data_IF_942122264023
#
_entry.id   IF_942122264023
#
_cell.length_a   1.000
_cell.length_b   1.000
_cell.length_c   1.000
_cell.angle_alpha   90.00
_cell.angle_beta   90.00
_cell.angle_gamma   90.00
#
_symmetry.space_group_name_H-M   'P 1'
#
loop_
_entity.id
_entity.type
_entity.pdbx_description
1 polymer ?
2 polymer ?
3 non-polymer ?
4 non-polymer ?
5 water ?
#
loop_
_entity_poly.entity_id
_entity_poly.type
_entity_poly.pdbx_seq_one_letter_code
_entity_poly.pdbx_strand_id
2 'polydeoxyribonucleotide' '(DT)(DC)(DT)(2EG)(DG)(DG)(DG)(DT)(DC)(DC)(DT)(DA)(DG)(DG)(DA)(DC)(DC)(DOC)' ?
#
# COMPACT_ATOMS: atom_id res chain seq x y z
N UNK A 25 -16.98 -16.21 15.19
CA UNK A 25 -15.93 -17.09 14.59
C UNK A 25 -14.78 -17.56 15.54
N UNK A 26 -14.09 -16.66 16.27
CA UNK A 26 -14.28 -15.21 16.26
C UNK A 26 -13.00 -14.37 16.21
N UNK A 27 -11.88 -14.92 16.69
CA UNK A 27 -10.64 -14.14 16.74
C UNK A 27 -9.69 -14.57 15.64
N UNK A 28 -8.96 -13.61 15.11
CA UNK A 28 -8.18 -13.79 13.88
C UNK A 28 -6.69 -13.56 14.06
N UNK A 29 -5.90 -14.10 13.15
CA UNK A 29 -4.47 -13.83 13.14
C UNK A 29 -4.14 -13.26 11.78
N UNK A 30 -3.66 -12.03 11.75
CA UNK A 30 -3.47 -11.30 10.52
C UNK A 30 -2.02 -10.86 10.47
N UNK A 31 -1.39 -11.02 9.31
CA UNK A 31 -0.04 -10.51 9.15
C UNK A 31 -0.08 -9.38 8.18
N UNK A 32 0.65 -8.33 8.50
CA UNK A 32 0.84 -7.26 7.56
C UNK A 32 2.28 -7.30 7.12
N UNK A 33 2.49 -7.68 5.86
CA UNK A 33 3.81 -7.59 5.25
C UNK A 33 4.01 -6.20 4.64
N UNK A 34 5.20 -5.64 4.85
CA UNK A 34 5.51 -4.30 4.36
C UNK A 34 6.99 -4.22 3.96
N UNK A 35 7.25 -4.00 2.67
CA UNK A 35 8.63 -4.04 2.18
C UNK A 35 9.42 -2.76 2.46
N UNK A 36 10.72 -2.92 2.66
CA UNK A 36 11.63 -1.83 2.93
C UNK A 36 12.01 -1.05 1.66
N UNK A 37 11.69 0.24 1.65
CA UNK A 37 12.10 1.12 0.56
C UNK A 37 11.99 0.39 -0.77
N UNK A 38 10.79 -0.07 -1.10
CA UNK A 38 10.61 -0.99 -2.18
C UNK A 38 11.37 -0.61 -3.46
N UNK A 39 11.07 0.54 -4.05
CA UNK A 39 11.65 0.89 -5.36
C UNK A 39 13.16 0.94 -5.31
N UNK A 40 13.70 1.51 -4.24
CA UNK A 40 15.13 1.46 -4.01
C UNK A 40 15.62 0.01 -3.98
N UNK A 41 14.91 -0.89 -3.28
CA UNK A 41 15.31 -2.29 -3.26
C UNK A 41 15.38 -2.86 -4.66
N UNK A 42 14.38 -2.54 -5.47
CA UNK A 42 14.30 -3.02 -6.85
C UNK A 42 15.46 -2.45 -7.68
N UNK A 43 15.80 -1.18 -7.43
CA UNK A 43 16.89 -0.54 -8.15
C UNK A 43 18.22 -1.15 -7.79
N UNK A 44 18.43 -1.44 -6.50
CA UNK A 44 19.69 -2.01 -6.02
C UNK A 44 19.91 -3.44 -6.48
N UNK A 45 18.82 -4.17 -6.66
CA UNK A 45 18.89 -5.50 -7.27
C UNK A 45 19.29 -5.36 -8.73
N UNK A 46 18.76 -4.34 -9.41
CA UNK A 46 19.09 -4.08 -10.82
C UNK A 46 20.55 -3.67 -11.04
N UNK A 47 21.02 -2.68 -10.28
CA UNK A 47 22.41 -2.27 -10.35
C UNK A 47 23.10 -2.43 -8.99
N UNK A 48 23.73 -3.60 -8.75
CA UNK A 48 24.45 -3.92 -7.51
C UNK A 48 25.41 -2.82 -7.05
N UNK A 49 26.00 -2.10 -8.01
CA UNK A 49 26.86 -0.95 -7.74
C UNK A 49 26.20 0.12 -6.87
N UNK A 50 24.88 0.22 -6.96
CA UNK A 50 24.13 1.21 -6.18
C UNK A 50 24.03 0.82 -4.71
N UNK A 51 23.98 -0.49 -4.43
CA UNK A 51 23.91 -0.99 -3.05
C UNK A 51 25.02 -0.39 -2.20
N UNK A 52 24.69 -0.03 -0.96
CA UNK A 52 25.59 0.66 -0.01
C UNK A 52 26.28 1.82 -0.78
N UNK A 53 25.50 2.53 -1.58
CA UNK A 53 25.80 3.92 -1.91
C UNK A 53 24.40 4.51 -1.90
N UNK A 54 24.30 5.78 -1.52
CA UNK A 54 23.06 6.34 -1.00
C UNK A 54 22.09 6.70 -2.11
N UNK A 55 20.97 6.00 -2.17
CA UNK A 55 20.16 5.92 -3.38
C UNK A 55 18.78 6.46 -3.19
N UNK A 56 18.44 7.43 -4.04
CA UNK A 56 17.10 7.97 -4.10
C UNK A 56 16.43 7.54 -5.40
N UNK A 57 15.12 7.38 -5.35
CA UNK A 57 14.34 7.14 -6.55
C UNK A 57 13.66 8.45 -6.92
N UNK A 58 14.00 8.94 -8.11
CA UNK A 58 13.56 10.22 -8.57
C UNK A 58 12.31 10.07 -9.42
N UNK A 59 11.18 10.49 -8.90
CA UNK A 59 10.03 10.74 -9.75
C UNK A 59 9.91 12.24 -9.95
N UNK A 60 10.05 12.67 -11.21
CA UNK A 60 9.88 14.06 -11.58
C UNK A 60 10.82 14.80 -10.64
N UNK A 61 10.26 15.83 -9.99
CA UNK A 61 11.00 16.70 -9.09
C UNK A 61 10.95 16.27 -7.62
N UNK A 62 10.81 14.97 -7.41
CA UNK A 62 10.66 14.43 -6.08
C UNK A 62 11.53 13.19 -5.91
N UNK A 63 12.35 13.18 -4.85
CA UNK A 63 12.97 11.93 -4.40
C UNK A 63 11.91 11.14 -3.66
N UNK A 64 11.24 10.24 -4.38
CA UNK A 64 10.03 9.64 -3.86
C UNK A 64 10.32 8.66 -2.71
N UNK A 65 11.42 7.93 -2.83
CA UNK A 65 11.86 7.01 -1.78
C UNK A 65 13.35 6.81 -1.93
N UNK A 66 14.00 6.29 -0.89
CA UNK A 66 15.46 6.14 -0.86
C UNK A 66 15.91 5.06 0.13
N UNK A 67 17.12 4.55 -0.06
CA UNK A 67 17.61 3.48 0.80
C UNK A 67 18.10 3.96 2.16
N UNK A 68 18.45 3.03 3.04
CA UNK A 68 18.81 3.38 4.42
C UNK A 68 20.20 4.01 4.55
N UNK A 69 20.99 3.97 3.49
CA UNK A 69 22.27 4.65 3.45
C UNK A 69 22.02 6.14 3.27
N UNK A 70 20.96 6.46 2.54
CA UNK A 70 20.52 7.84 2.37
C UNK A 70 19.53 8.28 3.43
N UNK A 71 18.71 7.34 3.91
CA UNK A 71 17.69 7.64 4.91
C UNK A 71 18.38 8.12 6.18
N UNK A 72 19.25 7.28 6.74
CA UNK A 72 20.10 7.64 7.87
C UNK A 72 21.20 8.69 7.72
N UNK A 73 21.25 9.29 6.54
CA UNK A 73 22.03 10.48 6.22
C UNK A 73 21.24 11.79 6.11
N UNK A 74 19.98 11.74 6.52
CA UNK A 74 19.12 12.90 6.59
C UNK A 74 17.91 12.96 5.67
N UNK A 75 17.98 12.22 4.56
CA UNK A 75 16.94 12.29 3.51
C UNK A 75 15.64 11.66 4.00
N UNK A 76 14.52 12.34 3.74
CA UNK A 76 13.20 11.83 4.08
C UNK A 76 12.45 11.46 2.79
N UNK A 77 11.33 10.73 2.94
CA UNK A 77 10.48 10.37 1.80
C UNK A 77 9.82 11.61 1.23
N UNK A 78 9.65 11.64 -0.08
CA UNK A 78 9.14 12.81 -0.81
C UNK A 78 9.86 14.11 -0.42
N UNK A 79 11.18 14.11 -0.55
CA UNK A 79 11.99 15.30 -0.32
C UNK A 79 12.42 15.89 -1.66
N UNK A 80 12.46 17.21 -1.75
CA UNK A 80 12.85 17.91 -2.98
C UNK A 80 14.21 17.44 -3.47
N UNK A 81 14.30 17.10 -4.76
CA UNK A 81 15.54 16.63 -5.38
C UNK A 81 16.72 17.55 -5.02
N UNK A 82 16.46 18.86 -5.03
CA UNK A 82 17.47 19.85 -4.70
C UNK A 82 17.72 19.96 -3.18
N UNK A 83 16.65 19.85 -2.40
CA UNK A 83 16.76 19.77 -0.93
C UNK A 83 17.54 18.54 -0.52
N UNK A 84 17.09 17.39 -1.03
CA UNK A 84 17.73 16.11 -0.77
C UNK A 84 19.18 16.09 -1.24
N UNK A 85 19.52 16.94 -2.21
CA UNK A 85 20.88 17.01 -2.70
C UNK A 85 21.78 17.95 -1.89
N UNK A 86 21.19 18.99 -1.30
CA UNK A 86 21.98 19.91 -0.47
C UNK A 86 22.06 19.41 0.98
N UNK A 87 21.33 18.33 1.29
CA UNK A 87 21.51 17.58 2.52
C UNK A 87 22.60 16.53 2.32
N UNK A 88 22.53 15.82 1.19
CA UNK A 88 23.49 14.79 0.81
C UNK A 88 23.95 15.01 -0.62
N UNK A 89 25.14 15.60 -0.80
CA UNK A 89 25.66 15.90 -2.13
C UNK A 89 26.12 14.66 -2.88
N UNK A 90 26.43 13.60 -2.14
CA UNK A 90 26.84 12.33 -2.71
C UNK A 90 25.64 11.51 -3.22
N UNK A 91 24.43 12.01 -2.98
CA UNK A 91 23.19 11.27 -3.31
C UNK A 91 23.12 10.87 -4.78
N UNK A 92 22.95 9.58 -5.03
CA UNK A 92 22.79 9.06 -6.38
C UNK A 92 21.31 8.78 -6.66
N UNK A 93 20.83 9.22 -7.83
CA UNK A 93 19.42 9.12 -8.17
C UNK A 93 19.20 8.27 -9.41
N UNK A 94 18.20 7.38 -9.34
CA UNK A 94 17.60 6.73 -10.52
C UNK A 94 16.19 7.29 -10.73
N UNK A 95 15.75 7.28 -11.97
CA UNK A 95 14.42 7.75 -12.32
C UNK A 95 13.43 6.61 -12.18
N UNK A 96 12.37 6.83 -11.41
CA UNK A 96 11.38 5.78 -11.21
C UNK A 96 9.97 6.20 -11.62
N UNK A 97 9.87 6.86 -12.77
CA UNK A 97 8.60 7.33 -13.28
C UNK A 97 7.84 6.24 -14.04
N UNK A 98 8.57 5.42 -14.80
CA UNK A 98 8.02 4.18 -15.36
C UNK A 98 7.96 3.22 -14.20
N UNK A 99 6.76 2.75 -13.86
CA UNK A 99 6.61 1.87 -12.70
C UNK A 99 6.62 0.38 -13.05
N UNK A 100 6.84 0.06 -14.32
CA UNK A 100 6.68 -1.32 -14.80
C UNK A 100 7.36 -2.37 -13.91
N UNK A 101 8.68 -2.25 -13.76
CA UNK A 101 9.42 -3.25 -13.03
C UNK A 101 8.99 -3.40 -11.58
N UNK A 102 8.63 -2.29 -10.93
CA UNK A 102 8.16 -2.33 -9.54
C UNK A 102 6.81 -3.04 -9.44
N UNK A 103 5.99 -2.89 -10.48
CA UNK A 103 4.71 -3.56 -10.50
C UNK A 103 4.93 -5.05 -10.67
N UNK A 104 5.81 -5.41 -11.59
CA UNK A 104 6.11 -6.81 -11.83
C UNK A 104 6.62 -7.47 -10.55
N UNK A 105 7.60 -6.84 -9.91
CA UNK A 105 8.14 -7.37 -8.68
C UNK A 105 7.10 -7.32 -7.56
N UNK A 106 6.18 -6.37 -7.67
CA UNK A 106 5.12 -6.24 -6.67
C UNK A 106 4.27 -7.49 -6.62
N UNK A 107 3.85 -8.00 -7.77
CA UNK A 107 3.02 -9.20 -7.80
C UNK A 107 3.78 -10.48 -7.47
N UNK A 108 5.06 -10.55 -7.86
CA UNK A 108 5.91 -11.68 -7.45
C UNK A 108 5.87 -11.84 -5.94
N UNK A 109 5.71 -10.73 -5.20
CA UNK A 109 5.59 -10.81 -3.75
C UNK A 109 4.22 -11.39 -3.38
N UNK A 110 3.15 -10.74 -3.82
CA UNK A 110 1.80 -11.23 -3.51
C UNK A 110 1.65 -12.72 -3.86
N UNK A 111 2.10 -13.10 -5.05
CA UNK A 111 1.97 -14.48 -5.51
C UNK A 111 2.65 -15.41 -4.52
N UNK A 112 3.79 -14.96 -4.00
CA UNK A 112 4.52 -15.73 -3.04
C UNK A 112 3.66 -15.90 -1.76
N UNK A 113 3.05 -14.81 -1.30
CA UNK A 113 2.23 -14.87 -0.08
C UNK A 113 0.98 -15.73 -0.33
N UNK A 114 0.35 -15.54 -1.47
CA UNK A 114 -0.79 -16.38 -1.83
C UNK A 114 -0.51 -17.88 -1.67
N UNK A 115 0.76 -18.24 -1.74
CA UNK A 115 1.17 -19.62 -1.59
C UNK A 115 1.07 -20.14 -0.15
N UNK A 116 1.24 -19.25 0.83
CA UNK A 116 1.08 -19.63 2.22
C UNK A 116 -0.41 -19.75 2.57
N UNK A 117 -1.18 -18.74 2.14
CA UNK A 117 -2.63 -18.73 2.31
C UNK A 117 -3.21 -17.90 1.17
N UNK A 118 -4.28 -18.40 0.53
CA UNK A 118 -4.83 -17.77 -0.68
C UNK A 118 -5.41 -16.36 -0.49
N UNK A 119 -5.71 -15.97 0.75
CA UNK A 119 -6.43 -14.71 0.98
C UNK A 119 -5.46 -13.58 1.29
N UNK A 120 -4.95 -12.94 0.23
CA UNK A 120 -3.99 -11.84 0.38
C UNK A 120 -4.55 -10.55 -0.21
N UNK A 121 -4.36 -9.46 0.52
CA UNK A 121 -4.87 -8.17 0.10
C UNK A 121 -3.74 -7.17 -0.05
N UNK A 122 -3.64 -6.54 -1.20
CA UNK A 122 -2.56 -5.59 -1.42
C UNK A 122 -2.96 -4.22 -0.92
N UNK A 123 -2.01 -3.50 -0.33
CA UNK A 123 -2.13 -2.07 -0.14
C UNK A 123 -1.06 -1.39 -0.96
N UNK A 124 -1.40 -1.03 -2.18
CA UNK A 124 -0.41 -0.47 -3.08
C UNK A 124 0.64 -1.52 -3.43
N UNK A 125 1.77 -1.06 -3.95
CA UNK A 125 2.76 -1.96 -4.51
C UNK A 125 3.62 -2.63 -3.47
N UNK A 126 3.65 -2.13 -2.23
CA UNK A 126 4.62 -2.64 -1.25
C UNK A 126 4.10 -3.28 0.03
N UNK A 127 2.79 -3.43 0.15
CA UNK A 127 2.17 -3.99 1.36
C UNK A 127 1.16 -5.09 1.05
N UNK A 128 1.02 -6.03 1.98
CA UNK A 128 0.10 -7.14 1.85
C UNK A 128 -0.40 -7.50 3.22
N UNK A 129 -1.69 -7.70 3.36
CA UNK A 129 -2.22 -8.31 4.55
C UNK A 129 -2.42 -9.74 4.14
N UNK A 130 -2.19 -10.68 5.05
CA UNK A 130 -2.56 -12.08 4.83
C UNK A 130 -3.24 -12.54 6.09
N UNK A 131 -4.33 -13.28 5.89
CA UNK A 131 -5.15 -13.77 6.99
C UNK A 131 -4.70 -15.17 7.34
N UNK A 132 -3.98 -15.28 8.44
CA UNK A 132 -3.36 -16.52 8.83
C UNK A 132 -4.23 -17.43 9.69
N UNK A 133 -5.50 -17.05 9.90
CA UNK A 133 -6.33 -17.72 10.92
C UNK A 133 -6.46 -19.22 10.69
N UNK A 134 -6.96 -19.64 9.54
CA UNK A 134 -7.17 -21.07 9.29
C UNK A 134 -5.85 -21.83 9.20
N UNK A 135 -4.78 -21.10 8.87
CA UNK A 135 -3.45 -21.68 8.76
C UNK A 135 -2.81 -21.92 10.13
N UNK A 136 -2.90 -20.94 11.02
CA UNK A 136 -2.43 -21.12 12.39
C UNK A 136 -3.08 -22.36 13.02
N UNK A 137 -4.42 -22.41 12.95
CA UNK A 137 -5.22 -23.45 13.60
C UNK A 137 -4.81 -24.82 13.15
N UNK A 138 -4.44 -24.94 11.88
CA UNK A 138 -3.90 -26.18 11.38
C UNK A 138 -2.61 -26.57 12.07
N UNK A 139 -1.63 -25.65 12.12
CA UNK A 139 -0.35 -25.95 12.77
C UNK A 139 -0.57 -26.49 14.17
N UNK A 140 -1.53 -25.89 14.87
CA UNK A 140 -1.90 -26.29 16.22
C UNK A 140 -2.54 -27.66 16.33
N UNK A 141 -2.64 -28.37 15.23
CA UNK A 141 -3.08 -29.76 15.25
C UNK A 141 -2.03 -30.81 14.98
N UNK A 142 -0.91 -30.41 14.40
CA UNK A 142 0.27 -31.27 14.32
C UNK A 142 0.87 -31.49 15.72
N UNK A 143 0.40 -30.63 16.60
CA UNK A 143 1.14 -30.18 17.73
C UNK A 143 0.50 -30.96 18.80
N UNK A 144 1.30 -31.72 19.50
CA UNK A 144 0.80 -32.67 20.44
C UNK A 144 0.54 -31.81 21.66
N UNK A 145 0.10 -32.41 22.75
CA UNK A 145 0.22 -31.83 24.11
C UNK A 145 1.56 -31.40 24.73
N UNK A 146 2.64 -32.14 24.45
CA UNK A 146 3.94 -31.84 25.05
C UNK A 146 4.73 -30.74 24.33
N UNK A 147 4.65 -30.70 23.01
CA UNK A 147 5.39 -29.71 22.23
C UNK A 147 4.64 -28.37 22.09
N UNK A 148 3.58 -28.23 22.89
CA UNK A 148 2.79 -26.99 22.97
C UNK A 148 3.38 -26.07 24.06
N UNK A 149 4.14 -26.67 24.98
CA UNK A 149 4.94 -25.94 25.96
C UNK A 149 6.10 -25.19 25.31
N UNK A 150 6.51 -25.65 24.13
CA UNK A 150 7.75 -25.18 23.52
C UNK A 150 7.52 -24.21 22.36
N UNK A 151 6.30 -23.69 22.25
CA UNK A 151 6.02 -22.67 21.22
C UNK A 151 6.72 -21.36 21.59
N UNK A 152 7.55 -20.89 20.67
CA UNK A 152 8.37 -19.71 20.89
C UNK A 152 8.03 -18.65 19.86
N UNK A 153 8.23 -17.38 20.21
CA UNK A 153 7.93 -16.27 19.31
C UNK A 153 9.02 -16.13 18.27
N UNK A 154 8.69 -15.52 17.14
CA UNK A 154 9.72 -15.14 16.19
C UNK A 154 9.81 -13.61 16.09
N UNK A 155 10.95 -13.08 16.55
CA UNK A 155 11.18 -11.65 16.52
C UNK A 155 10.65 -10.90 17.73
N UNK A 156 10.28 -9.65 17.51
CA UNK A 156 9.86 -8.77 18.59
C UNK A 156 8.42 -9.02 19.06
N UNK A 157 8.19 -8.87 20.36
CA UNK A 157 6.86 -8.84 20.93
C UNK A 157 6.65 -7.38 21.30
N UNK A 158 5.54 -6.78 20.84
CA UNK A 158 5.30 -5.37 21.07
C UNK A 158 5.32 -5.01 22.56
N UNK A 159 6.00 -3.92 22.88
CA UNK A 159 6.08 -3.38 24.23
C UNK A 159 6.66 -4.39 25.20
N UNK A 160 7.48 -5.31 24.67
CA UNK A 160 8.29 -6.19 25.51
C UNK A 160 7.47 -7.01 26.52
N UNK A 161 6.29 -7.45 26.10
CA UNK A 161 5.29 -7.98 26.99
C UNK A 161 5.37 -9.50 27.17
N UNK A 162 5.21 -9.94 28.42
CA UNK A 162 5.27 -11.36 28.78
C UNK A 162 4.29 -12.22 28.01
N UNK A 163 4.81 -13.22 27.32
CA UNK A 163 3.98 -14.27 26.76
C UNK A 163 3.45 -15.15 27.89
N UNK A 164 2.19 -15.55 27.79
CA UNK A 164 1.63 -16.52 28.68
C UNK A 164 1.21 -17.72 27.87
N UNK A 165 1.99 -18.80 27.98
CA UNK A 165 1.83 -20.03 27.17
C UNK A 165 0.49 -20.76 27.36
N UNK A 166 -0.28 -20.35 28.36
CA UNK A 166 -1.60 -20.90 28.59
C UNK A 166 -2.72 -20.01 28.01
N UNK A 167 -2.39 -18.76 27.66
CA UNK A 167 -3.36 -17.90 26.95
C UNK A 167 -3.50 -18.33 25.49
N UNK A 168 -4.60 -19.02 25.19
CA UNK A 168 -4.85 -19.54 23.85
C UNK A 168 -4.61 -18.51 22.73
N UNK A 169 -4.93 -17.24 22.99
CA UNK A 169 -4.71 -16.17 22.01
C UNK A 169 -3.26 -15.71 21.86
N UNK A 170 -2.45 -15.87 22.92
CA UNK A 170 -1.01 -15.62 22.83
C UNK A 170 -0.38 -16.69 21.94
N UNK A 171 -0.82 -17.92 22.14
CA UNK A 171 -0.29 -19.05 21.42
C UNK A 171 -0.48 -18.90 19.91
N UNK A 172 -1.72 -18.72 19.45
CA UNK A 172 -1.95 -18.71 18.00
C UNK A 172 -1.38 -17.47 17.31
N UNK A 173 -1.12 -16.44 18.10
CA UNK A 173 -0.36 -15.29 17.62
C UNK A 173 1.15 -15.61 17.43
N UNK A 174 1.75 -16.36 18.35
CA UNK A 174 3.16 -16.70 18.20
C UNK A 174 3.35 -17.50 16.91
N UNK A 175 2.45 -18.48 16.69
CA UNK A 175 2.44 -19.21 15.44
C UNK A 175 2.38 -18.24 14.24
N UNK A 176 1.66 -17.13 14.42
CA UNK A 176 1.57 -16.10 13.40
C UNK A 176 2.93 -15.53 13.12
N UNK A 177 3.71 -15.29 14.16
CA UNK A 177 5.02 -14.70 13.94
C UNK A 177 5.94 -15.73 13.34
N UNK A 178 5.71 -17.00 13.61
CA UNK A 178 6.51 -18.05 12.99
C UNK A 178 6.26 -18.11 11.49
N UNK A 179 4.98 -17.98 11.12
CA UNK A 179 4.61 -17.98 9.71
C UNK A 179 5.16 -16.73 9.05
N UNK A 180 5.00 -15.58 9.71
CA UNK A 180 5.49 -14.34 9.15
C UNK A 180 6.99 -14.44 8.84
N UNK A 181 7.76 -15.02 9.77
CA UNK A 181 9.19 -15.18 9.53
C UNK A 181 9.40 -16.05 8.30
N UNK A 182 8.67 -17.15 8.24
CA UNK A 182 8.78 -18.08 7.10
C UNK A 182 8.45 -17.37 5.80
N UNK A 183 7.56 -16.38 5.87
CA UNK A 183 7.21 -15.57 4.72
C UNK A 183 8.39 -14.67 4.34
N UNK A 184 8.95 -13.97 5.31
CA UNK A 184 10.08 -13.07 5.05
C UNK A 184 11.30 -13.84 4.58
N UNK A 185 11.70 -14.87 5.32
CA UNK A 185 12.82 -15.72 4.94
C UNK A 185 12.69 -16.08 3.45
N UNK A 186 11.47 -16.42 3.05
CA UNK A 186 11.18 -16.86 1.69
C UNK A 186 11.11 -15.73 0.68
N UNK A 187 10.63 -14.56 1.08
CA UNK A 187 10.69 -13.41 0.20
C UNK A 187 12.15 -13.19 -0.15
N UNK A 188 13.00 -13.16 0.86
CA UNK A 188 14.42 -12.96 0.64
C UNK A 188 15.05 -14.09 -0.21
N UNK A 189 14.90 -15.34 0.20
CA UNK A 189 15.55 -16.43 -0.51
C UNK A 189 15.12 -16.61 -1.95
N UNK A 190 13.88 -16.22 -2.24
CA UNK A 190 13.27 -16.40 -3.57
C UNK A 190 13.29 -15.14 -4.45
N UNK A 191 12.98 -14.00 -3.84
CA UNK A 191 12.91 -12.77 -4.62
C UNK A 191 14.04 -11.81 -4.26
N UNK A 192 14.80 -12.14 -3.22
CA UNK A 192 15.90 -11.28 -2.77
C UNK A 192 15.45 -9.99 -2.11
N UNK A 193 14.27 -10.00 -1.48
CA UNK A 193 13.67 -8.79 -0.90
C UNK A 193 13.55 -8.84 0.63
N UNK A 194 13.96 -7.75 1.29
CA UNK A 194 13.86 -7.63 2.76
C UNK A 194 12.63 -6.82 3.13
N UNK A 195 11.98 -7.17 4.23
CA UNK A 195 10.75 -6.49 4.63
C UNK A 195 10.45 -6.59 6.10
N UNK A 196 9.29 -6.05 6.50
CA UNK A 196 8.84 -6.08 7.90
C UNK A 196 7.50 -6.77 7.99
N UNK A 197 7.22 -7.36 9.15
CA UNK A 197 5.93 -7.98 9.40
C UNK A 197 5.35 -7.61 10.77
N UNK A 198 4.03 -7.46 10.82
CA UNK A 198 3.34 -7.32 12.09
C UNK A 198 2.23 -8.34 12.13
N UNK A 199 2.15 -9.06 13.24
CA UNK A 199 1.10 -10.01 13.52
C UNK A 199 0.21 -9.42 14.62
N UNK A 200 -1.10 -9.47 14.41
CA UNK A 200 -2.10 -8.93 15.34
C UNK A 200 -3.45 -9.58 15.08
N UNK A 201 -4.47 -9.14 15.82
CA UNK A 201 -5.79 -9.73 15.65
C UNK A 201 -6.65 -9.04 14.61
N UNK A 202 -6.24 -7.87 14.11
CA UNK A 202 -6.93 -7.28 12.97
C UNK A 202 -6.01 -6.46 12.05
N UNK A 203 -6.51 -6.06 10.88
CA UNK A 203 -5.68 -5.30 9.93
C UNK A 203 -5.09 -4.01 10.50
N UNK A 204 -5.91 -3.20 11.16
CA UNK A 204 -5.44 -1.97 11.82
C UNK A 204 -4.21 -2.24 12.69
N UNK A 205 -4.34 -3.13 13.67
CA UNK A 205 -3.24 -3.44 14.59
C UNK A 205 -2.04 -4.12 13.89
N UNK A 206 -2.31 -5.04 12.98
CA UNK A 206 -1.24 -5.61 12.18
C UNK A 206 -0.41 -4.49 11.50
N UNK A 207 -1.12 -3.52 10.91
CA UNK A 207 -0.42 -2.43 10.23
C UNK A 207 0.39 -1.57 11.19
N UNK A 208 -0.26 -1.12 12.27
CA UNK A 208 0.42 -0.26 13.22
C UNK A 208 1.64 -0.92 13.83
N UNK A 209 1.55 -2.22 14.10
CA UNK A 209 2.66 -2.92 14.78
C UNK A 209 3.83 -3.25 13.86
N UNK A 210 3.53 -3.50 12.58
CA UNK A 210 4.53 -3.97 11.62
C UNK A 210 5.69 -3.00 11.54
N UNK A 211 5.39 -1.72 11.69
CA UNK A 211 6.41 -0.71 11.62
C UNK A 211 7.08 -0.34 12.92
N UNK A 212 6.88 -1.11 13.99
CA UNK A 212 7.51 -0.72 15.26
C UNK A 212 9.04 -0.87 15.23
N UNK A 213 9.54 -2.02 14.79
CA UNK A 213 10.97 -2.18 14.52
C UNK A 213 11.18 -2.38 13.03
N UNK A 214 11.97 -1.50 12.43
CA UNK A 214 12.34 -1.61 11.01
C UNK A 214 13.78 -1.18 10.83
N UNK A 215 14.45 -1.58 9.72
CA UNK A 215 14.01 -2.10 8.43
C UNK A 215 13.69 -3.58 8.28
N UNK A 216 14.50 -4.48 8.81
CA UNK A 216 14.29 -5.88 8.42
C UNK A 216 13.74 -6.81 9.49
N UNK A 217 12.91 -6.26 10.36
CA UNK A 217 12.48 -6.95 11.57
C UNK A 217 10.98 -7.26 11.60
N UNK A 218 10.54 -7.99 12.61
CA UNK A 218 9.11 -8.19 12.82
C UNK A 218 8.68 -8.09 14.27
N UNK A 219 7.39 -7.83 14.48
CA UNK A 219 6.82 -7.65 15.81
C UNK A 219 5.43 -8.28 15.87
N UNK A 220 5.06 -8.80 17.05
CA UNK A 220 3.74 -9.39 17.28
C UNK A 220 3.05 -8.66 18.44
N UNK A 221 1.82 -8.23 18.23
CA UNK A 221 1.10 -7.51 19.25
C UNK A 221 0.14 -8.43 20.02
N UNK A 222 0.52 -8.74 21.26
CA UNK A 222 -0.36 -9.47 22.17
C UNK A 222 -1.49 -8.56 22.65
N UNK A 223 -2.68 -9.12 22.89
CA UNK A 223 -3.89 -8.32 23.03
C UNK A 223 -3.86 -7.32 24.19
N UNK A 224 -3.19 -7.66 25.28
CA UNK A 224 -3.10 -6.78 26.43
C UNK A 224 -2.27 -5.55 26.13
N UNK A 225 -1.67 -5.49 24.94
CA UNK A 225 -0.80 -4.34 24.63
C UNK A 225 -1.42 -3.39 23.62
N UNK A 226 -2.67 -3.66 23.26
CA UNK A 226 -3.39 -2.91 22.24
C UNK A 226 -3.53 -1.40 22.52
N UNK A 227 -3.97 -1.03 23.73
CA UNK A 227 -4.06 0.39 24.05
C UNK A 227 -2.68 1.03 23.99
N UNK A 228 -1.66 0.33 24.48
CA UNK A 228 -0.31 0.89 24.50
C UNK A 228 0.11 1.33 23.10
N UNK A 229 -0.19 0.52 22.09
CA UNK A 229 0.13 0.82 20.70
C UNK A 229 -0.72 1.98 20.20
N UNK A 230 -2.03 1.86 20.41
CA UNK A 230 -2.94 2.87 19.93
C UNK A 230 -2.56 4.25 20.52
N UNK A 231 -2.17 4.33 21.79
CA UNK A 231 -1.87 5.64 22.37
C UNK A 231 -0.44 6.11 22.09
N UNK A 232 0.38 5.24 21.52
CA UNK A 232 1.72 5.64 21.12
C UNK A 232 1.66 6.60 19.96
N UNK A 233 0.59 6.55 19.17
CA UNK A 233 0.37 7.50 18.06
C UNK A 233 0.20 8.91 18.57
N UNK A 234 0.72 9.87 17.82
CA UNK A 234 0.64 11.27 18.20
C UNK A 234 -0.45 12.06 17.50
N UNK A 235 -0.85 11.61 16.31
CA UNK A 235 -2.02 12.19 15.70
C UNK A 235 -2.90 11.17 15.03
N UNK A 236 -4.19 11.42 15.09
CA UNK A 236 -5.23 10.61 14.44
C UNK A 236 -4.93 10.33 12.96
N UNK A 237 -4.37 11.33 12.29
CA UNK A 237 -3.88 11.17 10.92
C UNK A 237 -2.92 9.98 10.79
N UNK A 238 -2.48 9.42 11.91
CA UNK A 238 -1.60 8.25 11.90
C UNK A 238 -2.37 6.92 11.88
N UNK A 239 -3.68 6.96 12.13
CA UNK A 239 -4.51 5.77 12.02
C UNK A 239 -4.89 5.50 10.55
N UNK A 240 -4.45 4.37 10.00
CA UNK A 240 -4.88 4.01 8.64
C UNK A 240 -6.40 3.97 8.58
N UNK A 241 -6.99 4.86 7.79
CA UNK A 241 -8.43 5.03 7.74
C UNK A 241 -8.76 6.50 7.85
N UNK A 242 -8.07 7.20 8.76
CA UNK A 242 -8.21 8.66 8.90
C UNK A 242 -7.10 9.34 8.10
N UNK A 243 -7.49 10.21 7.16
CA UNK A 243 -6.54 10.84 6.23
C UNK A 243 -6.62 12.36 6.22
N UNK A 244 -5.96 12.98 5.24
CA UNK A 244 -5.80 14.45 5.23
C UNK A 244 -7.06 15.22 5.57
N UNK A 245 -8.15 14.92 4.88
CA UNK A 245 -9.40 15.65 5.08
C UNK A 245 -10.13 15.31 6.41
N UNK A 246 -10.19 14.02 6.75
CA UNK A 246 -10.90 13.63 7.97
C UNK A 246 -10.15 14.14 9.20
N UNK A 247 -8.83 14.07 9.14
CA UNK A 247 -7.99 14.54 10.23
C UNK A 247 -8.24 16.01 10.53
N UNK A 248 -8.30 16.82 9.49
CA UNK A 248 -8.43 18.25 9.67
C UNK A 248 -9.85 18.64 10.06
N UNK A 249 -10.81 17.76 9.77
CA UNK A 249 -12.17 17.94 10.25
C UNK A 249 -12.30 17.69 11.74
N UNK A 250 -11.58 16.69 12.23
CA UNK A 250 -11.60 16.37 13.66
C UNK A 250 -10.89 17.46 14.46
N UNK A 251 -9.73 17.86 13.94
CA UNK A 251 -8.92 18.94 14.47
C UNK A 251 -9.74 20.20 14.70
N UNK A 252 -10.50 20.58 13.68
CA UNK A 252 -11.32 21.79 13.70
C UNK A 252 -12.32 21.78 14.85
N UNK A 253 -12.54 20.61 15.46
CA UNK A 253 -13.46 20.51 16.57
C UNK A 253 -12.73 20.44 17.92
N UNK A 254 -11.40 20.32 17.86
CA UNK A 254 -10.56 20.18 19.05
C UNK A 254 -10.14 18.74 19.32
N UNK A 255 -10.23 17.88 18.31
CA UNK A 255 -9.96 16.47 18.46
C UNK A 255 -8.56 16.18 17.89
N UNK A 256 -7.57 16.19 18.77
CA UNK A 256 -6.16 16.04 18.38
C UNK A 256 -5.55 14.68 18.65
N UNK A 257 -5.80 14.13 19.83
CA UNK A 257 -5.20 12.84 20.18
C UNK A 257 -6.14 11.68 19.91
N UNK A 258 -5.58 10.49 19.82
CA UNK A 258 -6.37 9.29 19.77
C UNK A 258 -7.40 9.27 20.92
N UNK A 259 -7.00 9.66 22.13
CA UNK A 259 -7.90 9.62 23.26
C UNK A 259 -9.04 10.62 23.06
N UNK A 260 -8.75 11.71 22.38
CA UNK A 260 -9.78 12.69 22.07
C UNK A 260 -10.83 12.05 21.18
N UNK A 261 -10.37 11.29 20.19
CA UNK A 261 -11.27 10.51 19.37
C UNK A 261 -12.03 9.45 20.17
N UNK A 262 -11.33 8.73 21.06
CA UNK A 262 -11.97 7.72 21.91
C UNK A 262 -13.13 8.31 22.72
N UNK A 263 -12.87 9.46 23.35
CA UNK A 263 -13.75 10.00 24.38
C UNK A 263 -14.82 10.93 23.84
N UNK A 264 -14.66 11.35 22.60
CA UNK A 264 -15.59 12.27 21.99
C UNK A 264 -16.97 11.68 21.87
N UNK A 265 -17.97 12.54 22.02
CA UNK A 265 -19.38 12.17 21.93
C UNK A 265 -19.68 11.60 20.55
N UNK A 266 -20.20 10.36 20.49
CA UNK A 266 -20.53 9.78 19.18
C UNK A 266 -21.41 10.70 18.35
N UNK A 267 -22.15 11.57 19.02
CA UNK A 267 -23.15 12.43 18.39
C UNK A 267 -22.51 13.58 17.61
N UNK A 268 -21.49 14.19 18.19
CA UNK A 268 -20.79 15.30 17.55
C UNK A 268 -19.99 14.78 16.35
N UNK A 269 -19.51 13.55 16.50
CA UNK A 269 -18.73 12.92 15.46
C UNK A 269 -19.57 12.71 14.20
N UNK A 270 -20.80 12.24 14.38
CA UNK A 270 -21.72 12.06 13.26
C UNK A 270 -22.03 13.36 12.51
N UNK A 271 -22.39 14.41 13.24
CA UNK A 271 -22.85 15.65 12.63
C UNK A 271 -21.80 16.45 11.86
N UNK A 272 -20.61 15.87 11.73
CA UNK A 272 -19.63 16.35 10.77
C UNK A 272 -19.05 15.39 9.74
N UNK A 273 -19.16 14.09 9.90
CA UNK A 273 -18.61 13.34 8.80
C UNK A 273 -19.35 12.34 8.03
N UNK A 274 -20.55 12.15 8.46
CA UNK A 274 -21.31 10.96 8.16
C UNK A 274 -21.38 10.06 9.37
N UNK A 275 -22.51 9.39 9.54
CA UNK A 275 -22.60 8.26 10.47
C UNK A 275 -21.84 7.05 9.95
N UNK A 276 -21.69 6.98 8.62
CA UNK A 276 -20.85 5.94 8.00
C UNK A 276 -19.46 6.03 8.58
N UNK A 277 -18.82 7.18 8.37
CA UNK A 277 -17.47 7.45 8.86
C UNK A 277 -17.39 7.42 10.39
N UNK A 278 -18.28 8.16 11.04
CA UNK A 278 -18.21 8.34 12.48
C UNK A 278 -18.21 7.03 13.26
N UNK A 279 -19.05 6.09 12.85
CA UNK A 279 -19.11 4.82 13.53
C UNK A 279 -17.80 4.06 13.37
N UNK A 280 -17.20 4.16 12.19
CA UNK A 280 -16.00 3.37 11.87
C UNK A 280 -14.69 3.92 12.46
N UNK A 281 -14.51 5.24 12.49
CA UNK A 281 -13.23 5.77 12.97
C UNK A 281 -13.13 5.82 14.49
N UNK A 282 -14.27 5.86 15.18
CA UNK A 282 -14.28 5.78 16.63
C UNK A 282 -13.77 4.41 17.05
N UNK A 283 -14.18 3.38 16.32
CA UNK A 283 -13.68 2.03 16.56
C UNK A 283 -12.19 2.02 16.35
N UNK A 284 -11.76 2.49 15.19
CA UNK A 284 -10.34 2.52 14.87
C UNK A 284 -9.50 3.09 16.03
N UNK A 285 -10.00 4.14 16.67
CA UNK A 285 -9.30 4.71 17.84
C UNK A 285 -9.25 3.78 19.04
N UNK A 286 -10.17 2.83 19.14
CA UNK A 286 -10.10 1.83 20.20
C UNK A 286 -9.23 0.65 19.78
N UNK A 287 -8.65 0.74 18.58
CA UNK A 287 -7.92 -0.40 17.99
C UNK A 287 -8.86 -1.48 17.47
N UNK A 288 -10.11 -1.10 17.20
CA UNK A 288 -11.18 -2.02 16.86
C UNK A 288 -11.48 -1.97 15.36
N UNK A 289 -11.26 -3.07 14.67
CA UNK A 289 -11.40 -3.08 13.22
C UNK A 289 -11.78 -4.52 12.95
N UNK A 290 -12.94 -4.72 12.31
CA UNK A 290 -13.36 -6.10 12.03
C UNK A 290 -13.56 -6.28 10.52
N UNK A 291 -12.96 -5.38 9.76
CA UNK A 291 -12.95 -5.50 8.31
C UNK A 291 -12.16 -6.74 7.91
N UNK A 292 -12.68 -7.52 6.96
CA UNK A 292 -11.96 -8.73 6.56
C UNK A 292 -10.81 -8.38 5.64
N UNK A 293 -9.88 -9.33 5.52
CA UNK A 293 -8.83 -9.30 4.51
C UNK A 293 -9.52 -9.75 3.24
N UNK A 294 -9.29 -9.01 2.15
CA UNK A 294 -9.93 -9.27 0.86
C UNK A 294 -8.95 -9.89 -0.12
N UNK A 295 -9.34 -10.98 -0.78
CA UNK A 295 -8.52 -11.48 -1.90
C UNK A 295 -8.52 -10.44 -2.99
N UNK A 296 -7.40 -9.75 -3.18
CA UNK A 296 -7.23 -8.79 -4.28
C UNK A 296 -7.31 -9.50 -5.62
N UNK A 297 -6.44 -10.45 -5.84
CA UNK A 297 -6.39 -11.15 -7.11
C UNK A 297 -5.92 -10.20 -8.19
N UNK A 298 -6.37 -10.43 -9.45
CA UNK A 298 -5.98 -9.58 -10.55
C UNK A 298 -6.50 -8.16 -10.31
N UNK A 299 -5.90 -7.16 -10.98
CA UNK A 299 -6.24 -5.76 -10.83
C UNK A 299 -7.54 -5.38 -11.51
N UNK A 300 -8.29 -4.47 -10.88
CA UNK A 300 -9.53 -3.91 -11.40
C UNK A 300 -9.34 -2.94 -12.57
N UNK A 301 -8.20 -2.25 -12.59
CA UNK A 301 -7.90 -1.24 -13.60
C UNK A 301 -6.39 -1.17 -13.91
N UNK A 302 -6.07 -0.84 -15.17
CA UNK A 302 -4.73 -0.44 -15.57
C UNK A 302 -4.83 1.02 -15.96
N UNK A 303 -3.99 1.86 -15.36
CA UNK A 303 -3.94 3.27 -15.74
C UNK A 303 -2.50 3.80 -15.80
N UNK A 304 -2.34 4.98 -16.39
CA UNK A 304 -1.05 5.69 -16.45
C UNK A 304 -1.19 7.21 -16.58
N UNK A 305 -0.24 7.93 -16.00
CA UNK A 305 -0.28 9.38 -15.95
C UNK A 305 1.05 10.00 -16.35
N UNK A 306 1.03 10.91 -17.32
CA UNK A 306 2.15 11.85 -17.42
C UNK A 306 1.78 13.18 -16.75
N UNK A 307 2.79 13.84 -16.22
CA UNK A 307 2.63 15.04 -15.42
C UNK A 307 3.46 16.18 -15.99
N UNK A 308 2.99 17.41 -15.81
CA UNK A 308 3.75 18.58 -16.26
C UNK A 308 3.11 19.90 -15.84
N UNK A 309 3.85 20.95 -15.89
CA UNK A 309 3.18 22.12 -15.59
C UNK A 309 3.97 23.27 -15.91
N UNK A 310 3.27 24.36 -16.19
CA UNK A 310 2.11 24.32 -17.09
C UNK A 310 2.50 23.69 -18.43
N UNK A 311 1.48 23.27 -19.18
CA UNK A 311 1.65 23.02 -20.59
C UNK A 311 0.62 21.97 -20.92
N UNK A 312 0.44 21.75 -22.22
CA UNK A 312 -0.88 21.54 -22.79
C UNK A 312 -2.02 22.51 -22.51
N UNK A 313 -1.89 23.72 -23.04
CA UNK A 313 -2.68 24.15 -24.18
C UNK A 313 -2.51 23.18 -25.35
N UNK A 314 -3.55 23.07 -26.18
CA UNK A 314 -4.33 21.84 -26.28
C UNK A 314 -4.47 21.39 -27.73
N UNK A 315 -3.34 21.13 -28.37
CA UNK A 315 -2.99 19.77 -28.77
C UNK A 315 -1.77 19.74 -29.68
N UNK A 316 -0.64 19.30 -29.14
CA UNK A 316 -0.49 17.93 -28.72
C UNK A 316 -0.60 18.11 -27.23
N UNK A 317 -1.83 18.13 -26.74
CA UNK A 317 -2.11 17.33 -25.56
C UNK A 317 -2.54 15.93 -26.00
N UNK A 318 -2.84 15.80 -27.28
CA UNK A 318 -3.11 14.48 -27.86
C UNK A 318 -1.91 13.57 -27.74
N UNK A 319 -0.82 13.92 -28.43
CA UNK A 319 0.36 13.06 -28.47
C UNK A 319 0.77 12.42 -27.16
N UNK A 320 0.46 13.08 -26.05
CA UNK A 320 0.70 12.54 -24.72
C UNK A 320 -0.26 11.37 -24.53
N UNK A 321 -1.48 11.53 -25.02
CA UNK A 321 -2.49 10.48 -24.91
C UNK A 321 -2.10 9.23 -25.69
N UNK A 322 -1.61 9.43 -26.91
CA UNK A 322 -1.13 8.33 -27.72
C UNK A 322 -0.04 7.55 -26.99
N UNK A 323 0.91 8.27 -26.39
CA UNK A 323 1.97 7.63 -25.64
C UNK A 323 1.39 6.67 -24.60
N UNK A 324 0.50 7.19 -23.78
CA UNK A 324 -0.07 6.43 -22.68
C UNK A 324 -0.84 5.25 -23.23
N UNK A 325 -1.49 5.46 -24.38
CA UNK A 325 -2.36 4.46 -24.98
C UNK A 325 -1.59 3.22 -25.45
N UNK A 326 -0.39 3.44 -26.02
CA UNK A 326 0.49 2.36 -26.42
C UNK A 326 1.01 1.57 -25.22
N UNK A 327 1.48 2.30 -24.20
CA UNK A 327 1.94 1.70 -22.95
C UNK A 327 0.87 0.84 -22.32
N UNK A 328 -0.34 1.38 -22.26
CA UNK A 328 -1.46 0.70 -21.62
C UNK A 328 -1.81 -0.60 -22.31
N UNK A 329 -2.02 -0.52 -23.63
CA UNK A 329 -2.38 -1.67 -24.45
C UNK A 329 -1.47 -2.86 -24.18
N UNK A 330 -0.15 -2.64 -24.21
CA UNK A 330 0.83 -3.65 -23.78
C UNK A 330 0.45 -4.38 -22.49
N UNK A 331 0.21 -3.65 -21.42
CA UNK A 331 -0.11 -4.24 -20.11
C UNK A 331 -1.46 -4.94 -20.15
N UNK A 332 -2.44 -4.25 -20.75
CA UNK A 332 -3.80 -4.75 -20.98
C UNK A 332 -3.78 -6.00 -21.87
N UNK A 333 -2.78 -6.06 -22.74
CA UNK A 333 -2.67 -7.13 -23.73
C UNK A 333 -2.09 -8.42 -23.13
N UNK A 334 -1.18 -8.27 -22.16
CA UNK A 334 -0.55 -9.42 -21.51
C UNK A 334 -1.48 -10.10 -20.52
N UNK A 335 -2.49 -9.35 -20.06
CA UNK A 335 -3.40 -9.82 -19.02
C UNK A 335 -4.27 -11.01 -19.45
N UNK A 336 -4.86 -10.91 -20.64
CA UNK A 336 -5.80 -11.93 -21.13
C UNK A 336 -7.24 -11.47 -21.01
N UNK A 337 -7.55 -10.81 -19.89
CA UNK A 337 -8.85 -10.18 -19.67
C UNK A 337 -8.99 -8.91 -20.52
N UNK A 338 -10.23 -8.54 -20.81
CA UNK A 338 -10.51 -7.40 -21.68
C UNK A 338 -11.14 -6.23 -20.94
N UNK A 339 -10.75 -4.99 -21.29
CA UNK A 339 -11.30 -3.81 -20.65
C UNK A 339 -12.51 -3.26 -21.40
N UNK A 340 -13.64 -3.19 -20.71
CA UNK A 340 -14.88 -2.72 -21.32
C UNK A 340 -15.14 -1.23 -21.13
N UNK A 341 -14.26 -0.54 -20.40
CA UNK A 341 -14.44 0.89 -20.21
C UNK A 341 -13.10 1.63 -20.26
N UNK A 342 -13.01 2.66 -21.10
CA UNK A 342 -11.86 3.55 -21.10
C UNK A 342 -12.22 4.83 -20.36
N UNK A 343 -11.21 5.49 -19.82
CA UNK A 343 -11.41 6.71 -19.05
C UNK A 343 -10.30 7.70 -19.37
N UNK A 344 -10.65 8.98 -19.44
CA UNK A 344 -9.64 10.03 -19.62
C UNK A 344 -9.67 10.97 -18.42
N UNK A 345 -8.51 11.22 -17.83
CA UNK A 345 -8.44 12.14 -16.69
C UNK A 345 -7.60 13.37 -17.02
N UNK A 346 -8.08 14.54 -16.59
CA UNK A 346 -7.32 15.78 -16.73
C UNK A 346 -7.30 16.55 -15.42
N UNK A 347 -6.30 17.40 -15.28
CA UNK A 347 -6.31 18.43 -14.26
C UNK A 347 -5.44 19.63 -14.41
N UNK A 348 -5.86 20.79 -13.91
CA UNK A 348 -5.97 22.02 -14.71
C UNK A 348 -5.06 23.27 -14.61
N UNK A 349 -4.73 23.81 -13.44
CA UNK A 349 -4.52 25.26 -13.37
C UNK A 349 -3.06 25.82 -13.40
N UNK A 350 -2.90 27.05 -13.88
CA UNK A 350 -3.44 28.22 -13.20
C UNK A 350 -2.49 29.40 -13.37
N UNK A 356 -8.17 17.63 -6.79
CA UNK A 356 -9.21 17.01 -7.57
C UNK A 356 -9.13 17.31 -9.05
N UNK A 357 -9.25 16.30 -9.87
CA UNK A 357 -9.24 16.61 -11.26
C UNK A 357 -10.57 16.30 -11.88
N UNK A 358 -10.50 15.94 -13.14
CA UNK A 358 -11.69 15.66 -13.92
C UNK A 358 -11.55 14.41 -14.78
N UNK A 359 -12.67 13.72 -14.98
CA UNK A 359 -12.71 12.50 -15.76
C UNK A 359 -13.96 12.41 -16.63
N UNK A 360 -13.78 11.85 -17.83
CA UNK A 360 -14.88 11.32 -18.62
C UNK A 360 -14.53 9.88 -19.00
N UNK A 361 -15.50 9.00 -18.85
CA UNK A 361 -15.35 7.62 -19.27
C UNK A 361 -16.47 7.28 -20.26
N UNK A 362 -16.41 6.06 -20.80
CA UNK A 362 -17.43 5.53 -21.72
C UNK A 362 -17.13 4.06 -21.94
N UNK A 363 -18.13 3.28 -22.40
CA UNK A 363 -17.80 1.89 -22.73
C UNK A 363 -16.88 1.85 -23.94
N UNK A 364 -16.18 0.74 -24.12
CA UNK A 364 -15.38 0.52 -25.30
C UNK A 364 -16.15 -0.37 -26.28
N UNK A 365 -16.36 0.11 -27.52
CA UNK A 365 -17.17 -0.60 -28.53
C UNK A 365 -16.81 -2.08 -28.71
N UNK A 366 -17.84 -2.90 -28.87
CA UNK A 366 -17.72 -4.35 -29.04
C UNK A 366 -16.64 -4.78 -30.07
N UNK A 367 -16.76 -4.25 -31.29
CA UNK A 367 -15.83 -4.57 -32.38
C UNK A 367 -14.36 -4.21 -32.10
N UNK A 368 -14.13 -3.06 -31.47
CA UNK A 368 -12.76 -2.60 -31.18
C UNK A 368 -12.24 -3.12 -29.83
N UNK A 369 -13.09 -3.82 -29.08
CA UNK A 369 -12.69 -4.56 -27.89
C UNK A 369 -11.86 -5.78 -28.28
N UNK A 370 -12.24 -6.43 -29.37
CA UNK A 370 -11.56 -7.64 -29.84
C UNK A 370 -10.24 -7.32 -30.54
N UNK A 371 -9.12 -7.75 -29.97
CA UNK A 371 -8.18 -6.87 -29.27
C UNK A 371 -6.74 -7.03 -29.69
N UNK A 378 -3.77 -0.09 -35.14
CA UNK A 378 -5.09 -0.07 -35.75
C UNK A 378 -6.21 -0.20 -34.73
N UNK A 379 -5.88 -0.77 -33.57
CA UNK A 379 -6.78 -0.72 -32.40
C UNK A 379 -6.56 0.63 -31.70
N UNK A 380 -5.45 1.26 -32.07
CA UNK A 380 -5.05 2.59 -31.57
C UNK A 380 -5.93 3.69 -32.15
N UNK A 381 -6.10 3.69 -33.48
CA UNK A 381 -6.86 4.74 -34.19
C UNK A 381 -8.30 4.97 -33.71
N UNK A 382 -9.09 3.88 -33.50
CA UNK A 382 -10.41 4.09 -32.89
C UNK A 382 -10.33 4.54 -31.43
N UNK A 383 -9.41 3.97 -30.66
CA UNK A 383 -9.20 4.34 -29.26
C UNK A 383 -8.83 5.82 -29.10
N UNK A 384 -8.03 6.33 -30.04
CA UNK A 384 -7.63 7.74 -30.05
C UNK A 384 -8.83 8.63 -30.35
N UNK A 385 -9.64 8.20 -31.32
CA UNK A 385 -10.88 8.89 -31.62
C UNK A 385 -11.76 8.96 -30.37
N UNK A 386 -11.84 7.86 -29.63
CA UNK A 386 -12.69 7.80 -28.44
C UNK A 386 -12.29 8.86 -27.42
N UNK A 387 -11.01 8.87 -27.05
CA UNK A 387 -10.50 9.71 -25.98
C UNK A 387 -10.44 11.19 -26.33
N UNK A 388 -10.38 11.51 -27.60
CA UNK A 388 -10.32 12.91 -27.95
C UNK A 388 -11.70 13.50 -27.93
N UNK A 389 -12.67 12.70 -28.32
CA UNK A 389 -14.04 13.16 -28.18
C UNK A 389 -14.29 13.40 -26.70
N UNK A 390 -13.80 12.47 -25.86
CA UNK A 390 -13.89 12.62 -24.42
C UNK A 390 -13.17 13.90 -24.01
N UNK A 391 -12.01 14.11 -24.64
CA UNK A 391 -11.16 15.26 -24.36
C UNK A 391 -11.92 16.55 -24.63
N UNK A 392 -12.49 16.66 -25.83
CA UNK A 392 -13.21 17.86 -26.18
C UNK A 392 -14.28 18.03 -25.17
N UNK A 393 -15.08 17.00 -25.00
CA UNK A 393 -16.14 17.11 -24.03
C UNK A 393 -15.62 17.73 -22.75
N UNK A 394 -14.36 17.55 -22.48
CA UNK A 394 -13.73 18.45 -21.51
C UNK A 394 -13.77 19.87 -22.00
N UNK A 395 -12.68 20.32 -22.61
CA UNK A 395 -12.08 21.56 -22.20
C UNK A 395 -12.62 22.90 -22.77
N UNK A 396 -13.32 22.88 -23.89
CA UNK A 396 -13.03 23.62 -25.12
C UNK A 396 -11.72 23.22 -25.79
N UNK A 403 -2.98 22.13 -18.91
CA UNK A 403 -3.35 21.39 -17.73
C UNK A 403 -2.11 20.67 -17.26
N UNK A 404 -2.15 20.24 -16.02
CA UNK A 404 -1.01 19.77 -15.38
C UNK A 404 -0.92 18.23 -15.33
N UNK A 405 -1.89 17.58 -15.93
CA UNK A 405 -2.04 16.12 -15.93
C UNK A 405 -2.88 15.62 -17.10
N UNK A 406 -2.40 14.54 -17.72
CA UNK A 406 -3.20 13.72 -18.63
C UNK A 406 -3.02 12.27 -18.23
N UNK A 407 -4.13 11.54 -18.15
CA UNK A 407 -4.14 10.14 -17.73
C UNK A 407 -5.26 9.33 -18.37
N UNK A 408 -4.89 8.16 -18.89
CA UNK A 408 -5.84 7.22 -19.48
C UNK A 408 -6.00 6.04 -18.52
N UNK A 409 -7.19 5.45 -18.47
CA UNK A 409 -7.47 4.34 -17.57
C UNK A 409 -8.35 3.30 -18.23
N UNK A 410 -7.92 2.04 -18.19
CA UNK A 410 -8.77 0.93 -18.63
C UNK A 410 -9.28 0.18 -17.42
N UNK A 411 -10.59 -0.06 -17.39
CA UNK A 411 -11.20 -0.77 -16.26
C UNK A 411 -12.34 -1.68 -16.68
N UNK A 412 -13.26 -1.97 -15.75
CA UNK A 412 -14.38 -2.87 -16.02
C UNK A 412 -13.90 -4.06 -16.84
N UNK A 413 -12.99 -4.83 -16.27
CA UNK A 413 -12.38 -5.97 -16.94
C UNK A 413 -13.28 -7.20 -16.85
N UNK A 414 -13.30 -7.99 -17.92
CA UNK A 414 -14.12 -9.19 -17.99
C UNK A 414 -13.40 -10.34 -18.67
#
# INVERSE_FOLDING_TARGET
MELADVGAAASSQGVHDQVLPTPNASSRVIVHVDLDCFYAQVEMISNPELKDKPLGVQQKYLVVTCNYEARKLGVKKLMNVRDAKEKCPQLVLVNGEDLTRYREMSYKVTELLEEFSPVVERLGFDENFVDLTEMVEKRLQQLQSDELSAVTVSGHVYNNQSINLLDVLHIRLLVGSQIAAEMREAMYNQLGLTGCAGVASNKLLAKLVSGVFKPNQQTVLLPESCQHLIHSLNHIKEIPGIGYKTAKCLEALGINSVRDLQTFSPKILEKELGISVAQRIQKLSFGEDNSPVILSGPPQSFSEEDSFKKCSSEVEAKNKIEELLASLLNRVCQDGRKPHTVRLIIRRYSSEKHYGRESRQCPIPSHVIQKLGTGNYDVMTPMVDILMKLFRNMVNVKMPFHLTLLSVCFCNLKALNTAK
#
